data_IF_618917811159
#
_entry.id   IF_618917811159
#
_cell.length_a   1.000
_cell.length_b   1.000
_cell.length_c   1.000
_cell.angle_alpha   90.00
_cell.angle_beta   90.00
_cell.angle_gamma   90.00
#
_symmetry.space_group_name_H-M   'P 1'
#
loop_
_entity.id
_entity.type
_entity.pdbx_description
1 polymer ?
#
# COMPACT_ATOMS: atom_id res chain seq x y z
N UNK A 1 -16.53 6.75 7.22
CA UNK A 1 -16.11 8.28 7.53
C UNK A 1 -16.09 8.80 8.57
N UNK A 2 -17.60 8.69 9.58
CA UNK A 2 -18.06 9.29 10.60
C UNK A 2 -17.39 8.72 12.11
N UNK A 3 -17.23 6.89 11.61
CA UNK A 3 -16.78 6.39 12.90
C UNK A 3 -15.50 6.26 12.94
N UNK A 4 -14.36 6.93 11.69
CA UNK A 4 -13.32 7.16 11.72
C UNK A 4 -12.94 7.93 12.40
N UNK A 5 -13.38 9.29 12.23
CA UNK A 5 -13.56 10.46 12.19
C UNK A 5 -13.43 10.35 14.07
N UNK A 6 -14.83 9.83 14.75
CA UNK A 6 -15.14 10.06 15.74
C UNK A 6 -13.94 9.18 17.08
N UNK A 7 -13.49 7.99 16.27
CA UNK A 7 -12.27 7.60 17.04
C UNK A 7 -10.98 8.11 16.82
N UNK A 8 -10.65 8.82 16.08
CA UNK A 8 -9.08 9.71 15.69
C UNK A 8 -9.63 11.08 16.64
N UNK A 9 -10.89 11.76 16.97
CA UNK A 9 -11.22 12.79 17.57
C UNK A 9 -10.68 12.50 19.15
N UNK A 10 -11.67 11.38 19.39
CA UNK A 10 -10.92 10.46 20.86
C UNK A 10 -9.88 9.98 21.11
N UNK A 11 -8.84 9.55 20.19
CA UNK A 11 -7.43 9.31 20.16
C UNK A 11 -6.81 10.41 20.61
N UNK A 12 -7.19 11.51 19.94
CA UNK A 12 -6.49 13.01 19.81
C UNK A 12 -7.12 13.92 21.05
N UNK A 13 -7.94 13.79 22.45
CA UNK A 13 -7.78 13.86 23.62
C UNK A 13 -6.97 13.66 24.36
N UNK A 14 -6.23 12.60 24.08
CA UNK A 14 -5.20 11.94 24.76
C UNK A 14 -3.86 12.58 24.08
N UNK A 15 -3.26 12.02 23.10
CA UNK A 15 -2.33 12.18 22.10
C UNK A 15 -1.88 13.76 21.92
N UNK A 16 -2.76 14.68 21.30
CA UNK A 16 -2.58 16.36 21.32
C UNK A 16 -1.65 16.71 22.33
N UNK A 17 -1.46 16.33 23.52
CA UNK A 17 -0.48 17.16 24.16
C UNK A 17 1.12 16.62 24.19
N UNK A 18 0.86 15.39 23.53
CA UNK A 18 2.38 15.60 23.58
C UNK A 18 2.91 14.14 22.19
N UNK A 19 2.36 14.93 21.19
CA UNK A 19 2.53 14.31 19.56
C UNK A 19 2.11 15.51 18.81
N UNK A 20 2.61 15.60 17.56
CA UNK A 20 2.49 16.65 16.49
C UNK A 20 1.70 15.78 15.40
N UNK A 21 0.62 16.25 14.54
CA UNK A 21 0.50 15.32 13.68
C UNK A 21 1.08 15.88 12.19
N UNK A 22 2.48 14.84 11.78
CA UNK A 22 2.91 14.84 10.62
C UNK A 22 1.80 14.51 9.08
N UNK A 23 0.64 13.93 9.18
CA UNK A 23 -0.03 13.52 7.75
C UNK A 23 -1.08 13.28 8.53
N UNK A 24 -2.31 13.63 8.10
CA UNK A 24 -3.48 13.47 7.59
C UNK A 24 -4.66 13.43 6.42
N UNK A 25 -4.76 11.96 5.85
CA UNK A 25 -5.55 11.50 4.68
C UNK A 25 -6.45 10.99 4.95
N UNK A 26 -7.44 11.50 4.77
CA UNK A 26 -9.08 11.19 4.81
C UNK A 26 -9.36 10.24 3.27
N UNK A 27 -9.08 8.61 3.80
CA UNK A 27 -9.63 7.85 2.12
C UNK A 27 -11.00 7.24 2.27
N UNK A 28 -10.98 7.07 0.96
CA UNK A 28 -12.11 6.76 0.32
C UNK A 28 -12.58 5.38 -0.20
N UNK A 29 -13.52 4.46 -0.60
CA UNK A 29 -13.39 3.48 -1.38
C UNK A 29 -13.58 3.84 -2.51
N UNK A 30 -13.38 3.65 -3.57
CA UNK A 30 -14.10 4.17 -5.05
C UNK A 30 -14.48 3.55 -5.87
N UNK A 31 -15.94 3.33 -6.48
CA UNK A 31 -16.98 2.32 -6.68
C UNK A 31 -16.70 0.96 -6.27
N UNK A 32 -16.45 -0.15 -7.44
CA UNK A 32 -16.34 -1.71 -6.75
C UNK A 32 -15.23 -1.70 -6.12
N UNK A 33 -13.84 -1.10 -5.87
CA UNK A 33 -13.19 -1.25 -5.04
C UNK A 33 -11.77 -1.09 -6.06
N UNK A 34 -12.03 0.26 -6.77
CA UNK A 34 -10.84 0.70 -7.68
C UNK A 34 -10.32 1.74 -7.00
N UNK A 35 -8.72 1.69 -7.54
CA UNK A 35 -7.75 2.30 -7.18
C UNK A 35 -8.21 3.94 -7.97
N UNK A 36 -7.59 5.28 -7.19
CA UNK A 36 -7.91 6.37 -8.57
C UNK A 36 -8.05 6.80 -9.47
N UNK A 37 -6.75 6.00 -9.90
CA UNK A 37 -6.28 6.12 -11.91
C UNK A 37 -7.60 4.95 -12.63
N UNK A 38 -8.32 4.25 -11.41
CA UNK A 38 -9.61 3.69 -12.21
C UNK A 38 -9.35 2.44 -12.87
N UNK A 39 -8.48 1.60 -11.86
CA UNK A 39 -7.92 0.20 -11.99
C UNK A 39 -8.60 -0.43 -10.75
N UNK A 40 -9.21 -1.96 -11.13
CA UNK A 40 -9.46 -2.43 -9.58
C UNK A 40 -7.82 -2.62 -8.77
N UNK A 41 -8.07 -2.55 -7.34
CA UNK A 41 -6.90 -2.57 -6.40
C UNK A 41 -7.11 -3.70 -5.67
N UNK A 42 -5.84 -4.74 -5.13
CA UNK A 42 -5.63 -5.38 -4.13
C UNK A 42 -6.65 -6.47 -4.44
N UNK A 43 -6.36 -6.93 -6.04
CA UNK A 43 -7.38 -8.19 -6.73
C UNK A 43 -5.94 -9.73 -6.22
N UNK A 44 -4.74 -9.23 -6.34
CA UNK A 44 -3.93 -10.08 -6.15
C UNK A 44 -3.60 -10.02 -4.90
N UNK A 45 -4.00 -9.16 -3.66
CA UNK A 45 -3.93 -9.48 -2.17
C UNK A 45 -3.99 -10.95 -1.74
N UNK A 46 -3.46 -11.81 -0.98
CA UNK A 46 -3.64 -12.73 -0.41
C UNK A 46 -4.82 -12.83 0.67
N UNK A 47 -5.55 -13.44 0.95
CA UNK A 47 -6.93 -13.67 1.81
C UNK A 47 -7.13 -14.69 2.60
N UNK A 48 -7.75 -14.23 3.72
CA UNK A 48 -8.31 -15.08 4.66
C UNK A 48 -7.14 -15.37 5.72
N UNK A 49 -7.19 -16.62 6.13
CA UNK A 49 -6.05 -16.81 6.67
C UNK A 49 -4.42 -16.98 6.22
N UNK A 50 -4.45 -16.86 4.69
CA UNK A 50 -3.11 -17.11 3.98
C UNK A 50 -2.91 -15.72 4.13
N UNK A 51 -3.29 -14.55 4.46
CA UNK A 51 -3.08 -13.29 4.75
C UNK A 51 -2.29 -12.90 5.76
N UNK A 52 -2.17 -14.00 6.54
CA UNK A 52 -1.60 -14.45 7.86
C UNK A 52 0.20 -14.60 7.78
N UNK A 53 0.24 -15.70 7.15
CA UNK A 53 1.37 -16.08 6.41
C UNK A 53 2.68 -15.03 5.80
N UNK A 54 2.14 -14.41 4.94
CA UNK A 54 2.86 -12.97 5.02
C UNK A 54 2.72 -11.66 5.40
N UNK A 55 2.22 -11.77 6.79
CA UNK A 55 2.05 -10.51 7.13
C UNK A 55 2.20 -10.14 8.81
N UNK A 56 2.14 -11.62 9.40
CA UNK A 56 2.51 -12.62 10.56
C UNK A 56 4.20 -12.68 10.55
N UNK A 57 4.94 -11.92 11.95
CA UNK A 57 6.18 -12.46 12.07
C UNK A 57 6.07 -14.08 12.39
N UNK A 58 7.19 -14.87 11.88
CA UNK A 58 6.78 -16.32 12.30
C UNK A 58 7.88 -16.61 13.89
N UNK A 59 7.95 -17.70 14.38
CA UNK A 59 8.76 -17.98 16.17
C UNK A 59 9.69 -18.25 15.61
N UNK A 60 10.19 -18.84 14.36
CA UNK A 60 11.49 -18.77 14.06
C UNK A 60 12.15 -18.18 13.10
N UNK A 61 11.73 -16.86 12.34
CA UNK A 61 12.08 -15.59 12.22
C UNK A 61 12.44 -14.54 12.87
N UNK A 62 11.80 -14.56 14.39
CA UNK A 62 11.84 -13.66 15.36
C UNK A 62 10.84 -13.81 16.37
N UNK A 63 11.81 -14.57 17.86
CA UNK A 63 10.80 -15.24 18.65
C UNK A 63 10.47 -14.19 19.51
N UNK A 64 10.99 -13.12 19.49
CA UNK A 64 10.79 -12.01 20.67
C UNK A 64 9.39 -10.94 20.06
N UNK A 65 9.44 -11.08 18.77
CA UNK A 65 8.27 -10.44 17.74
C UNK A 65 7.33 -10.90 17.33
N UNK A 66 7.19 -12.53 17.60
CA UNK A 66 5.97 -13.13 16.85
C UNK A 66 4.75 -12.42 16.90
N UNK A 67 3.34 -12.58 15.69
CA UNK A 67 2.69 -12.00 15.68
C UNK A 67 2.52 -10.65 15.47
N UNK A 68 3.95 -9.82 15.51
CA UNK A 68 4.11 -8.92 15.00
C UNK A 68 4.00 -8.79 13.39
N UNK A 69 4.19 -7.08 13.17
CA UNK A 69 4.13 -7.07 11.36
C UNK A 69 4.80 -5.86 11.67
N UNK A 70 5.27 -5.56 9.84
CA UNK A 70 5.52 -4.83 9.67
C UNK A 70 4.47 -3.58 8.47
N UNK A 71 4.36 -2.31 8.78
CA UNK A 71 3.32 -1.76 7.82
C UNK A 71 4.03 -0.65 7.47
N UNK A 72 4.36 -0.66 5.76
CA UNK A 72 4.98 0.79 5.24
C UNK A 72 3.84 1.63 4.25
N UNK A 73 4.13 2.83 4.64
CA UNK A 73 2.62 3.88 4.15
C UNK A 73 3.81 4.85 3.36
N UNK A 74 3.02 5.06 2.29
CA UNK A 74 3.47 6.27 1.30
C UNK A 74 1.96 6.60 0.98
N UNK A 75 2.16 8.51 0.83
CA UNK A 75 0.82 9.49 -0.14
C UNK A 75 1.71 9.26 -1.51
N UNK A 76 0.96 9.15 -2.53
CA UNK A 76 1.27 9.59 -3.77
C UNK A 76 0.71 10.67 -4.35
N UNK A 77 0.78 11.51 -5.02
CA UNK A 77 -0.18 12.24 -5.55
C UNK A 77 -0.23 12.36 -7.11
N UNK A 78 -1.30 11.93 -7.71
CA UNK A 78 -1.31 11.74 -9.40
C UNK A 78 -1.67 12.83 -10.85
N UNK A 79 -0.54 12.98 -11.72
CA UNK A 79 -0.86 13.85 -12.95
C UNK A 79 -2.11 13.13 -13.13
N UNK A 80 -3.30 13.46 -12.65
CA UNK A 80 -4.68 12.70 -13.06
C UNK A 80 -4.82 13.19 -14.25
N UNK A 81 -4.48 14.24 -15.00
CA UNK A 81 -4.34 14.97 -16.32
C UNK A 81 -3.78 14.71 -17.24
N UNK A 82 -1.98 14.18 -17.05
CA UNK A 82 -1.51 13.50 -17.70
C UNK A 82 -1.72 12.26 -17.53
N UNK A 83 -2.06 11.36 -16.77
CA UNK A 83 -2.82 10.19 -16.95
C UNK A 83 -3.94 9.95 -17.63
N UNK A 84 -5.25 10.65 -17.73
CA UNK A 84 -6.38 11.01 -18.48
C UNK A 84 -6.09 10.89 -19.85
N UNK A 85 -4.91 11.63 -20.30
CA UNK A 85 -4.63 11.94 -21.39
C UNK A 85 -4.44 10.46 -22.42
N UNK A 86 -3.98 9.17 -21.44
CA UNK A 86 -3.54 8.11 -21.99
C UNK A 86 -4.55 7.51 -22.80
N UNK A 87 -4.73 7.22 -23.91
CA UNK A 87 -5.72 5.55 -24.52
C UNK A 87 -5.62 4.68 -23.42
N UNK A 88 -6.87 3.70 -22.89
CA UNK A 88 -6.85 2.67 -22.40
C UNK A 88 -6.33 1.80 -22.44
N UNK A 89 -6.05 1.16 -23.33
CA UNK A 89 -4.98 0.64 -23.70
C UNK A 89 -3.35 1.02 -23.60
N UNK A 90 -3.12 2.06 -23.39
CA UNK A 90 -1.93 2.63 -22.73
C UNK A 90 -1.81 2.68 -21.10
N UNK A 91 -3.11 2.76 -20.62
CA UNK A 91 -2.56 2.52 -19.43
C UNK A 91 -2.78 0.94 -18.90
N UNK A 92 -3.79 0.43 -19.68
CA UNK A 92 -3.83 -0.79 -19.37
C UNK A 92 -2.18 -1.83 -19.43
N UNK A 93 -1.75 -1.63 -20.48
CA UNK A 93 -0.41 -1.84 -20.24
C UNK A 93 0.78 -1.51 -19.44
N UNK A 94 0.42 -0.11 -18.92
CA UNK A 94 1.09 0.52 -17.79
C UNK A 94 1.25 -0.07 -16.81
N UNK A 95 -0.55 -0.88 -16.38
CA UNK A 95 -0.22 -1.50 -15.05
C UNK A 95 -0.49 -2.97 -15.50
N UNK A 96 -0.82 -3.28 -16.60
CA UNK A 96 -0.70 -4.70 -16.95
C UNK A 96 -1.86 -5.54 -16.30
N UNK A 97 -2.73 -5.42 -16.59
CA UNK A 97 -4.64 -5.68 -16.51
C UNK A 97 -4.95 -5.07 -17.20
N UNK A 98 -6.43 -5.16 -17.57
CA UNK A 98 -7.46 -4.86 -18.20
C UNK A 98 -8.26 -3.92 -17.13
N UNK A 99 -8.32 -2.81 -17.64
CA UNK A 99 -8.82 -1.57 -16.94
C UNK A 99 -10.78 -2.18 -16.41
N UNK A 100 -11.18 -2.71 -17.28
CA UNK A 100 -12.75 -2.55 -16.90
C UNK A 100 -12.88 -4.09 -16.09
N UNK A 101 -12.32 -4.82 -16.77
CA UNK A 101 -12.25 -6.76 -16.26
C UNK A 101 -11.64 -6.84 -15.12
N UNK A 102 -10.29 -6.32 -15.03
CA UNK A 102 -9.43 -6.75 -14.12
C UNK A 102 -8.97 -8.00 -14.53
N UNK A 103 -9.32 -8.61 -15.60
CA UNK A 103 -7.98 -9.27 -16.20
C UNK A 103 -6.49 -9.15 -16.32
N UNK A 104 -5.73 -10.02 -15.85
CA UNK A 104 -4.34 -9.86 -16.24
C UNK A 104 -4.26 -9.95 -17.75
N UNK A 105 -2.83 -8.56 -18.37
CA UNK A 105 -3.07 -9.12 -19.17
C UNK A 105 -1.85 -10.27 -20.18
N UNK A 106 -1.72 -10.66 -21.07
CA UNK A 106 -0.91 -11.72 -21.72
C UNK A 106 0.47 -11.46 -21.22
N UNK A 107 1.60 -12.05 -20.98
CA UNK A 107 3.10 -11.30 -21.04
C UNK A 107 3.73 -10.09 -22.37
N UNK A 108 3.33 -11.09 -23.29
CA UNK A 108 3.91 -9.98 -24.51
C UNK A 108 2.98 -8.70 -24.75
N UNK A 109 1.73 -8.43 -23.96
CA UNK A 109 1.15 -7.34 -24.14
C UNK A 109 1.60 -6.42 -23.14
N UNK A 110 1.50 -6.49 -22.02
CA UNK A 110 2.66 -6.20 -21.06
C UNK A 110 3.70 -5.00 -21.43
N UNK A 111 3.87 -3.56 -20.76
CA UNK A 111 5.18 -3.09 -21.19
C UNK A 111 6.11 -3.95 -20.61
N UNK A 112 7.63 -3.80 -20.68
CA UNK A 112 8.66 -4.30 -19.66
C UNK A 112 8.62 -3.85 -17.72
N UNK A 113 8.22 -2.18 -18.07
CA UNK A 113 8.25 -1.30 -17.03
C UNK A 113 6.54 -1.66 -16.44
N UNK A 114 5.81 -2.48 -16.73
CA UNK A 114 4.43 -2.30 -16.04
C UNK A 114 4.50 -2.38 -14.26
N UNK A 115 3.63 -1.59 -14.00
CA UNK A 115 3.74 -1.95 -12.60
C UNK A 115 3.46 -3.46 -11.94
N UNK A 116 2.40 -4.23 -12.50
CA UNK A 116 2.22 -5.64 -12.22
C UNK A 116 3.61 -6.33 -12.16
N UNK A 117 4.62 -6.08 -12.95
CA UNK A 117 5.69 -6.66 -13.19
C UNK A 117 7.04 -5.98 -12.59
N UNK A 118 6.91 -5.05 -12.49
CA UNK A 118 8.35 -4.44 -11.71
C UNK A 118 8.06 -4.47 -10.31
N UNK A 119 6.36 -4.28 -9.69
CA UNK A 119 6.74 -4.92 -8.50
C UNK A 119 6.49 -5.98 -7.67
N UNK A 120 6.85 -6.75 -8.12
CA UNK A 120 6.95 -8.25 -7.58
C UNK A 120 7.98 -7.96 -6.93
N UNK A 121 8.01 -8.96 -5.71
CA UNK A 121 9.41 -9.37 -5.43
C UNK A 121 9.32 -10.92 -5.77
N UNK A 122 10.60 -11.50 -6.29
CA UNK A 122 10.91 -12.89 -6.25
C UNK A 122 12.00 -13.21 -6.01
N UNK A 123 12.20 -14.83 -5.25
CA UNK A 123 13.51 -14.82 -4.79
C UNK A 123 13.53 -16.66 -5.15
N UNK A 124 14.48 -17.43 -5.66
CA UNK A 124 14.42 -18.25 -6.26
C UNK A 124 13.38 -19.28 -6.55
N UNK A 125 12.31 -18.08 -7.40
CA UNK A 125 11.20 -18.74 -8.07
C UNK A 125 10.35 -18.11 -7.18
N UNK A 126 10.22 -18.30 -6.24
CA UNK A 126 8.96 -17.77 -5.41
C UNK A 126 8.81 -16.27 -5.64
N UNK A 127 7.73 -16.08 -5.60
CA UNK A 127 6.89 -14.86 -5.10
C UNK A 127 6.36 -14.20 -3.55
N UNK A 128 7.48 -13.75 -2.96
CA UNK A 128 6.98 -12.96 -1.38
C UNK A 128 6.26 -12.17 -1.98
N UNK A 129 4.45 -11.84 -1.00
CA UNK A 129 3.58 -11.72 -1.21
C UNK A 129 3.63 -10.22 -0.03
N UNK A 130 2.84 -9.49 -0.31
CA UNK A 130 2.35 -8.67 1.37
C UNK A 130 1.16 -8.11 0.84
N UNK A 131 0.13 -7.84 1.47
CA UNK A 131 -1.34 -7.32 2.31
C UNK A 131 -1.25 -5.79 1.70
N UNK A 132 -1.78 -5.37 1.04
CA UNK A 132 -2.05 -4.40 0.55
C UNK A 132 -3.60 -3.44 1.19
N UNK A 133 -3.80 -2.57 1.77
CA UNK A 133 -4.66 -1.98 2.13
C UNK A 133 -4.83 -0.42 1.43
N UNK A 134 -4.35 -0.12 0.49
CA UNK A 134 -4.60 1.34 -0.28
C UNK A 134 -5.90 1.95 -0.06
N UNK A 135 -5.83 3.13 -0.26
CA UNK A 135 -7.30 4.08 -0.44
C UNK A 135 -6.84 4.77 -1.50
N UNK A 136 -7.79 5.64 -2.32
CA UNK A 136 -8.16 6.52 -2.91
C UNK A 136 -8.18 8.14 -1.67
N UNK A 137 -7.80 8.92 -2.05
CA UNK A 137 -7.65 10.28 -1.65
C UNK A 137 -8.43 11.52 -2.29
N UNK A 138 -9.16 12.39 -2.21
CA UNK A 138 -9.27 13.58 -3.01
C UNK A 138 -9.42 14.61 -2.55
N UNK A 139 -8.86 16.03 -3.31
CA UNK A 139 -9.66 17.20 -2.80
C UNK A 139 -9.55 17.67 -4.22
N UNK A 140 -10.51 17.57 -5.24
CA UNK A 140 -10.60 18.45 -6.60
C UNK A 140 -10.74 19.59 -6.75
N UNK A 141 -11.00 20.44 -5.56
CA UNK A 141 -11.25 21.94 -5.77
C UNK A 141 -9.62 22.58 -5.17
N UNK A 142 -8.46 21.47 -4.94
CA UNK A 142 -7.34 22.04 -4.78
C UNK A 142 -6.35 20.94 -5.75
N UNK A 143 -7.10 20.24 -6.60
CA UNK A 143 -6.20 19.48 -7.45
C UNK A 143 -5.44 18.72 -7.22
N UNK A 144 -5.97 18.21 -6.06
CA UNK A 144 -5.14 17.32 -5.26
C UNK A 144 -5.51 15.83 -5.60
N UNK A 145 -5.77 14.62 -6.13
CA UNK A 145 -6.11 13.45 -6.10
C UNK A 145 -4.82 12.64 -6.09
N UNK A 146 -5.05 11.76 -4.92
CA UNK A 146 -3.83 10.43 -5.06
C UNK A 146 -4.24 8.71 -4.13
N UNK A 147 -3.40 7.85 -3.93
CA UNK A 147 -3.50 6.84 -3.49
C UNK A 147 -2.56 7.01 -2.27
N UNK A 148 -2.80 6.52 -1.24
CA UNK A 148 -2.98 6.47 0.28
C UNK A 148 -2.20 4.94 0.02
N UNK A 149 -0.77 4.60 -0.17
CA UNK A 149 -0.70 3.15 -0.15
C UNK A 149 0.08 2.71 1.01
N UNK A 150 -0.46 1.55 1.72
CA UNK A 150 0.03 0.92 2.86
C UNK A 150 0.18 -0.45 2.55
N UNK A 151 1.42 -1.04 3.15
CA UNK A 151 1.23 -2.53 2.58
C UNK A 151 1.93 -3.01 4.02
N UNK A 152 1.28 -4.27 4.35
CA UNK A 152 1.58 -4.97 5.89
C UNK A 152 2.19 -6.15 5.12
N UNK A 153 3.47 -6.50 6.07
CA UNK A 153 4.30 -7.85 5.66
C UNK A 153 5.10 -8.26 6.83
N UNK A 154 5.57 -9.66 7.21
CA UNK A 154 6.18 -9.79 8.02
C UNK A 154 7.65 -9.40 8.26
N UNK A 155 8.10 -9.27 7.02
CA UNK A 155 9.63 -8.85 6.71
C UNK A 155 9.60 -7.44 6.00
N UNK A 156 10.43 -6.29 6.42
CA UNK A 156 9.57 -5.08 5.36
C UNK A 156 10.89 -5.21 4.11
N UNK A 157 11.61 -6.48 4.35
CA UNK A 157 12.92 -6.44 3.23
C UNK A 157 11.92 -6.77 1.95
N UNK A 158 10.64 -7.54 1.99
CA UNK A 158 10.06 -7.63 0.93
C UNK A 158 9.29 -6.37 -0.12
N UNK A 159 9.11 -5.54 0.79
CA UNK A 159 8.46 -4.31 0.54
C UNK A 159 9.38 -3.43 0.24
N UNK A 160 10.51 -3.30 0.69
CA UNK A 160 11.84 -2.91 0.20
C UNK A 160 12.45 -3.14 -0.77
N UNK A 161 12.09 -4.60 -1.61
CA UNK A 161 12.68 -5.33 -2.72
C UNK A 161 11.85 -4.32 -3.78
N UNK A 162 10.40 -4.60 -3.92
CA UNK A 162 8.87 -4.20 -4.23
C UNK A 162 9.81 -2.62 -4.63
N UNK A 163 9.35 -1.71 -3.57
CA UNK A 163 10.31 -0.59 -3.72
C UNK A 163 11.68 -0.08 -4.52
N UNK A 164 12.28 -1.00 -4.49
CA UNK A 164 13.87 -0.87 -5.03
C UNK A 164 13.48 -1.14 -6.67
N UNK A 165 12.49 -2.39 -6.83
CA UNK A 165 12.42 -2.61 -8.22
C UNK A 165 11.23 -1.48 -8.93
N UNK A 166 10.47 -1.35 -8.52
CA UNK A 166 9.54 0.04 -8.70
C UNK A 166 10.30 1.31 -9.34
N UNK A 167 11.08 1.48 -8.49
CA UNK A 167 11.96 2.91 -8.52
C UNK A 167 13.28 2.58 -9.17
N UNK A 168 13.79 1.62 -9.33
CA UNK A 168 15.01 1.07 -10.00
C UNK A 168 14.97 0.67 -11.97
N UNK A 169 13.63 -0.02 -11.88
CA UNK A 169 13.21 0.05 -13.45
C UNK A 169 12.12 0.51 -13.93
N UNK A 170 11.90 1.83 -13.29
CA UNK A 170 11.13 2.80 -13.73
C UNK A 170 10.04 2.16 -13.97
N UNK A 171 9.36 1.44 -12.99
CA UNK A 171 7.31 1.46 -13.00
C UNK A 171 6.57 2.86 -13.59
N UNK A 172 6.02 2.50 -14.91
CA UNK A 172 5.54 3.19 -15.74
C UNK A 172 4.73 3.91 -14.80
N UNK A 173 3.93 3.52 -14.19
CA UNK A 173 3.16 3.97 -13.13
C UNK A 173 3.58 5.19 -12.45
N UNK A 174 4.47 4.82 -11.89
CA UNK A 174 5.45 6.53 -11.45
C UNK A 174 5.77 7.48 -12.52
N UNK A 175 5.27 7.27 -13.77
CA UNK A 175 5.44 8.94 -14.42
C UNK A 175 4.11 9.19 -14.25
N UNK A 176 3.60 9.02 -13.57
CA UNK A 176 2.40 9.72 -13.27
C UNK A 176 1.94 9.93 -11.32
N UNK A 177 2.65 9.12 -10.96
CA UNK A 177 2.47 9.46 -9.34
C UNK A 177 3.63 9.38 -8.58
N UNK A 178 3.75 10.63 -8.23
CA UNK A 178 4.64 11.14 -7.22
C UNK A 178 4.70 10.85 -5.95
N UNK A 179 5.52 10.03 -5.16
CA UNK A 179 5.81 9.95 -3.39
C UNK A 179 5.65 11.14 -3.05
N UNK A 180 5.18 11.35 -2.02
CA UNK A 180 5.96 12.94 -1.44
C UNK A 180 5.20 12.46 0.36
N UNK A 181 5.44 11.41 0.60
CA UNK A 181 5.78 10.15 2.26
C UNK A 181 6.60 9.31 1.72
N UNK A 182 7.33 8.59 3.05
CA UNK A 182 7.34 7.25 3.07
C UNK A 182 7.93 6.78 4.46
N UNK A 183 6.64 6.24 5.08
CA UNK A 183 7.23 5.62 6.74
C UNK A 183 7.25 4.05 6.85
N UNK A 184 8.22 4.01 7.42
CA UNK A 184 8.24 2.34 8.14
C UNK A 184 7.29 2.49 9.67
N UNK A 185 6.46 1.20 9.65
CA UNK A 185 6.43 1.10 11.36
C UNK A 185 6.58 -0.15 11.42
N UNK A 186 6.93 -0.62 13.02
CA UNK A 186 6.47 -1.76 13.45
C UNK A 186 5.71 -2.17 14.06
N UNK A 187 4.53 -3.09 13.98
CA UNK A 187 3.21 -3.55 14.45
C UNK A 187 3.12 -4.25 15.30
N UNK A 188 3.28 -4.34 16.66
CA UNK A 188 3.71 -4.83 17.60
C UNK A 188 2.69 -6.08 17.92
N UNK A 189 2.79 -7.55 18.44
CA UNK A 189 1.50 -8.01 19.27
C UNK A 189 0.99 -7.70 19.95
N UNK A 190 -0.46 -7.94 19.79
CA UNK A 190 -1.31 -7.44 21.27
C UNK A 190 -0.29 -7.70 22.59
N UNK A 191 -0.25 -8.80 22.70
CA UNK A 191 0.74 -8.94 24.04
C UNK A 191 2.63 -8.26 24.14
N UNK A 192 2.90 -8.13 23.03
CA UNK A 192 4.04 -6.95 23.24
C UNK A 192 3.64 -5.91 23.35
N UNK A 193 2.58 -5.02 22.86
CA UNK A 193 1.67 -3.91 23.24
C UNK A 193 1.53 -3.45 24.62
N UNK A 194 0.61 -4.48 24.91
CA UNK A 194 0.57 -4.90 26.20
C UNK A 194 1.71 -4.57 27.72
N UNK A 195 2.56 -4.90 27.25
CA UNK A 195 3.65 -4.75 27.83
C UNK A 195 4.50 -3.38 27.65
N UNK A 196 4.61 -3.16 26.42
CA UNK A 196 5.21 -1.83 26.38
C UNK A 196 4.00 -0.80 27.34
N UNK A 197 2.59 -0.99 27.13
CA UNK A 197 2.09 0.04 27.95
C UNK A 197 1.97 0.23 29.86
N UNK A 198 2.65 -1.60 30.06
CA UNK A 198 2.44 -1.39 31.35
C UNK A 198 3.82 -1.44 31.54
N UNK A 199 4.85 -1.14 31.15
CA UNK A 199 6.53 -1.02 30.87
C UNK A 199 7.24 -2.03 31.60
N UNK A 200 6.84 -2.65 31.24
CA UNK A 200 7.67 -4.40 31.42
C UNK A 200 8.71 -4.54 30.44
N UNK A 201 8.75 -3.91 29.18
CA UNK A 201 9.76 -4.03 27.97
C UNK A 201 10.65 -3.17 28.52
#
# INVERSE_FOLDING_TARGET
MAVCYELMDQFMEILRPITTVEDETHGFRYMEGRSIVGFIDGTENPAGIESMDYTLIDEDQDPEFVNGSYAFAQKYIHNMDAWKKLKTEDQEKAIGRHKFSDRELADEEKLPNAHNVVSKDEEGGVEHKIVRMNVPFSDPAKDVTGTYFIGYSKDFAITNRMLTNMFTKSDRLLDFSTPITGNLFFIPSKTTLEKIADGDY
#
